data_IF_466638482711
#
_entry.id   IF_466638482711
#
_cell.length_a   1.000
_cell.length_b   1.000
_cell.length_c   1.000
_cell.angle_alpha   90.00
_cell.angle_beta   90.00
_cell.angle_gamma   90.00
#
_symmetry.space_group_name_H-M   'P 1'
#
loop_
_entity.id
_entity.type
_entity.pdbx_description
1 polymer ?
#
# COMPACT_ATOMS: atom_id res chain seq x y z
N UNK A 1 8.76 11.87 24.69
CA UNK A 1 9.79 10.88 24.38
C UNK A 1 10.47 9.84 25.35
N UNK A 2 10.77 8.82 25.58
CA UNK A 2 12.06 8.32 26.55
C UNK A 2 13.05 8.96 26.19
N UNK A 3 14.27 9.64 27.08
CA UNK A 3 15.50 9.27 26.64
C UNK A 3 15.79 7.88 26.18
N UNK A 4 16.33 8.09 24.87
CA UNK A 4 17.24 6.99 23.97
C UNK A 4 16.69 6.38 23.05
N UNK A 5 15.42 6.89 22.47
CA UNK A 5 14.76 6.51 21.73
C UNK A 5 15.87 6.62 20.36
N UNK A 6 16.28 5.82 19.33
CA UNK A 6 16.93 5.99 18.20
C UNK A 6 15.80 5.51 17.22
N UNK A 7 15.41 6.00 16.28
CA UNK A 7 14.97 5.27 14.96
C UNK A 7 15.46 4.35 14.26
N UNK A 8 14.66 3.32 13.44
CA UNK A 8 15.36 2.77 12.56
C UNK A 8 15.64 3.20 11.66
N UNK A 9 16.54 2.98 10.80
CA UNK A 9 17.22 3.93 9.50
C UNK A 9 16.31 3.44 8.13
N UNK A 10 15.39 4.34 7.41
CA UNK A 10 14.63 3.97 6.58
C UNK A 10 15.65 4.16 5.67
N UNK A 11 15.65 2.95 4.54
CA UNK A 11 16.29 2.74 3.73
C UNK A 11 15.84 3.18 2.27
N UNK A 12 14.21 3.28 2.23
CA UNK A 12 13.39 3.49 0.91
C UNK A 12 12.32 4.21 1.57
N UNK A 13 11.56 5.18 0.78
CA UNK A 13 10.42 6.07 0.93
C UNK A 13 9.54 5.11 0.12
N UNK A 14 8.35 4.42 0.33
CA UNK A 14 7.48 3.41 -0.79
C UNK A 14 6.06 4.27 -0.51
N UNK A 15 5.88 4.81 -1.69
CA UNK A 15 4.44 5.36 -2.11
C UNK A 15 3.34 3.98 -1.41
N UNK A 16 2.33 5.03 -1.13
CA UNK A 16 0.99 3.72 -1.12
C UNK A 16 0.72 2.75 -2.35
N UNK A 17 0.60 3.70 -3.91
CA UNK A 17 0.50 2.41 -4.87
C UNK A 17 1.73 1.67 -4.95
N UNK A 18 2.68 1.57 -4.51
CA UNK A 18 3.97 1.15 -4.64
C UNK A 18 3.87 -0.02 -3.56
N UNK A 19 3.55 0.34 -2.68
CA UNK A 19 3.05 -0.38 -1.61
C UNK A 19 2.07 -1.97 -1.84
N UNK A 20 1.38 -1.24 -2.92
CA UNK A 20 0.35 -2.37 -3.38
C UNK A 20 0.93 -3.27 -4.35
N UNK A 21 1.63 -2.73 -5.26
CA UNK A 21 2.40 -3.65 -6.49
C UNK A 21 3.75 -4.49 -5.26
N UNK A 22 4.44 -3.82 -4.30
CA UNK A 22 5.45 -5.04 -3.91
C UNK A 22 4.54 -5.73 -2.88
N UNK A 23 3.27 -5.90 -2.43
CA UNK A 23 2.53 -6.75 -1.70
C UNK A 23 1.91 -7.80 -2.74
N UNK A 24 1.60 -7.38 -4.09
CA UNK A 24 1.25 -8.16 -5.33
C UNK A 24 2.15 -9.22 -5.59
N UNK A 25 3.03 -8.54 -6.12
CA UNK A 25 4.51 -8.74 -6.38
C UNK A 25 4.68 -10.34 -5.52
N UNK A 26 4.89 -9.66 -3.96
CA UNK A 26 4.96 -11.01 -2.91
C UNK A 26 4.01 -12.01 -2.68
N UNK A 27 2.99 -12.05 -3.50
CA UNK A 27 1.87 -13.26 -3.04
C UNK A 27 1.55 -13.52 -4.64
N UNK A 28 3.00 -13.29 -5.52
CA UNK A 28 2.83 -14.05 -6.96
C UNK A 28 1.28 -13.69 -8.08
N UNK A 29 0.64 -12.53 -7.46
CA UNK A 29 -0.39 -12.13 -8.74
C UNK A 29 -0.03 -11.25 -9.19
N UNK A 30 -0.27 -11.44 -11.15
CA UNK A 30 -0.39 -10.53 -11.56
C UNK A 30 -1.32 -9.30 -11.24
N UNK A 31 -1.08 -7.86 -12.12
CA UNK A 31 -2.24 -7.48 -12.07
C UNK A 31 -3.71 -7.64 -12.03
N UNK A 32 -3.97 -8.63 -13.08
CA UNK A 32 -5.21 -9.32 -13.75
C UNK A 32 -5.48 -10.20 -12.63
N UNK A 33 -4.97 -11.08 -12.06
CA UNK A 33 -4.80 -11.67 -10.54
C UNK A 33 -6.00 -11.14 -9.63
N UNK A 34 -5.20 -9.64 -9.17
CA UNK A 34 -5.89 -8.96 -8.71
C UNK A 34 -6.66 -8.26 -8.85
N UNK A 35 -7.11 -7.85 -10.19
CA UNK A 35 -8.31 -7.72 -10.55
C UNK A 35 -9.43 -8.74 -10.69
N UNK A 36 -8.88 -10.02 -11.13
CA UNK A 36 -10.13 -10.93 -10.94
C UNK A 36 -10.74 -11.01 -9.14
N UNK A 37 -9.54 -11.24 -8.52
CA UNK A 37 -10.17 -11.57 -7.03
C UNK A 37 -10.50 -9.93 -6.31
N UNK A 38 -10.68 -8.98 -6.97
CA UNK A 38 -10.97 -7.80 -6.31
C UNK A 38 -12.12 -6.96 -7.01
N UNK A 39 -12.25 -7.86 -7.89
CA UNK A 39 -13.39 -6.96 -8.81
C UNK A 39 -13.00 -5.75 -9.20
N UNK A 40 -11.64 -4.82 -8.86
CA UNK A 40 -11.52 -3.73 -9.33
C UNK A 40 -10.99 -4.16 -10.89
N UNK A 41 -11.15 -3.29 -12.16
CA UNK A 41 -10.11 -3.41 -13.21
C UNK A 41 -8.85 -3.19 -13.08
N UNK A 42 -8.10 -3.88 -13.87
CA UNK A 42 -6.90 -4.33 -14.18
C UNK A 42 -6.41 -2.51 -14.43
N UNK A 43 -6.53 -1.46 -14.91
CA UNK A 43 -6.84 -0.32 -15.15
C UNK A 43 -6.52 0.38 -14.20
N UNK A 44 -6.95 0.28 -13.33
CA UNK A 44 -7.65 0.81 -12.35
C UNK A 44 -6.16 0.72 -11.53
N UNK A 45 -6.09 -0.85 -10.88
CA UNK A 45 -4.85 -1.60 -10.06
C UNK A 45 -3.72 -0.61 -10.78
N UNK A 46 -3.46 -0.83 -12.20
CA UNK A 46 -2.06 -0.44 -12.95
C UNK A 46 -2.07 1.24 -12.44
N UNK A 47 -3.55 1.95 -12.56
CA UNK A 47 -3.67 3.63 -12.12
C UNK A 47 -2.89 3.88 -10.72
N UNK A 48 -3.56 2.43 -9.65
CA UNK A 48 -2.95 2.86 -8.60
C UNK A 48 -1.59 2.22 -8.27
N UNK A 49 -0.93 1.51 -8.62
CA UNK A 49 0.36 1.06 -8.84
C UNK A 49 1.28 2.08 -8.74
N UNK A 50 0.65 3.08 -9.63
CA UNK A 50 1.79 4.10 -10.17
C UNK A 50 1.33 5.48 -9.72
N UNK A 51 0.37 5.40 -9.10
CA UNK A 51 0.25 6.84 -8.09
C UNK A 51 -0.76 7.46 -9.21
N UNK A 52 -1.36 7.43 -10.13
CA UNK A 52 -2.35 7.72 -10.79
C UNK A 52 -3.78 8.37 -11.06
N UNK A 53 -4.14 6.90 -9.70
CA UNK A 53 -4.92 6.78 -9.27
C UNK A 53 -4.88 6.78 -7.44
N UNK A 54 -5.50 7.98 -6.81
CA UNK A 54 -5.70 7.92 -5.15
C UNK A 54 -6.01 6.85 -4.34
N UNK A 55 -5.73 5.84 -3.74
CA UNK A 55 -6.44 4.93 -3.21
C UNK A 55 -7.15 5.17 -1.77
N UNK A 56 -8.29 4.99 -2.07
CA UNK A 56 -8.88 4.96 -1.05
C UNK A 56 -9.15 4.27 -0.13
N UNK A 57 -9.84 4.38 1.37
CA UNK A 57 -10.43 3.31 2.58
C UNK A 57 -10.77 2.18 1.84
N UNK A 58 -11.81 2.39 1.12
CA UNK A 58 -12.54 1.07 0.80
C UNK A 58 -11.80 0.17 -0.18
N UNK A 59 -11.39 0.44 -1.02
CA UNK A 59 -10.52 0.16 -2.32
C UNK A 59 -9.55 -0.18 -1.47
N UNK A 60 -8.80 -0.24 -0.50
CA UNK A 60 -7.63 -0.66 0.48
C UNK A 60 -8.20 -1.76 1.00
N UNK A 61 -9.30 -1.53 1.54
CA UNK A 61 -9.84 -2.79 2.28
C UNK A 61 -10.14 -3.97 1.41
N UNK A 62 -10.95 -3.60 0.14
CA UNK A 62 -10.54 -4.32 -0.75
C UNK A 62 -9.50 -5.25 -1.25
N UNK A 63 -7.94 -4.56 -1.53
CA UNK A 63 -7.21 -5.10 -2.16
C UNK A 63 -6.52 -5.91 -0.85
N UNK A 64 -6.28 -5.13 0.53
CA UNK A 64 -5.70 -6.18 1.86
C UNK A 64 -6.25 -7.19 2.15
N UNK A 65 -7.73 -7.63 1.70
CA UNK A 65 -8.41 -9.03 1.44
C UNK A 65 -8.17 -9.56 1.05
N UNK A 66 -7.14 -9.45 -0.57
CA UNK A 66 -7.40 -10.32 -2.05
C UNK A 66 -5.93 -10.96 -1.38
N UNK A 67 -4.97 -9.58 -0.78
CA UNK A 67 -3.57 -9.86 -0.88
C UNK A 67 -3.00 -10.59 0.90
N UNK A 68 -4.20 -10.97 1.44
CA UNK A 68 -4.22 -11.33 3.06
C UNK A 68 -3.16 -10.55 3.95
N UNK A 69 -3.63 -9.27 4.07
CA UNK A 69 -2.66 -8.49 4.65
C UNK A 69 -3.72 -7.19 5.21
N UNK A 70 -3.32 -6.49 6.57
CA UNK A 70 -4.37 -5.48 6.98
C UNK A 70 -3.97 -4.19 6.23
N UNK A 71 -4.99 -3.64 6.06
CA UNK A 71 -5.23 -2.62 5.04
C UNK A 71 -4.33 -1.42 5.93
N UNK A 72 -3.98 -1.26 6.93
CA UNK A 72 -2.94 -0.18 7.18
C UNK A 72 -1.74 -0.60 6.54
N UNK A 73 -1.11 -1.30 6.30
CA UNK A 73 -0.12 -1.49 5.63
C UNK A 73 0.58 -0.82 4.48
N UNK A 74 -0.79 -0.78 3.29
CA UNK A 74 -1.22 -0.31 2.42
C UNK A 74 -1.05 0.96 2.42
N UNK A 75 -1.81 1.56 3.42
CA UNK A 75 -2.50 2.77 3.27
C UNK A 75 -1.13 3.68 4.30
N UNK A 76 -0.61 3.23 5.08
CA UNK A 76 0.23 3.62 5.75
C UNK A 76 1.64 3.61 5.96
N UNK A 77 2.32 3.32 4.62
CA UNK A 77 3.06 2.90 4.05
C UNK A 77 4.69 3.80 4.07
N UNK A 78 4.10 4.90 3.80
CA UNK A 78 5.06 6.23 4.21
C UNK A 78 4.91 6.50 5.50
N UNK A 79 4.11 6.30 6.53
CA UNK A 79 3.46 7.07 7.14
C UNK A 79 4.65 7.43 8.64
N UNK A 80 5.12 8.47 8.70
CA UNK A 80 5.82 9.29 9.76
C UNK A 80 5.39 10.27 10.96
N UNK A 81 5.31 9.33 12.58
CA UNK A 81 4.81 9.82 13.84
C UNK A 81 5.23 11.42 13.67
N UNK A 82 6.19 11.71 13.44
CA UNK A 82 7.04 13.36 13.58
C UNK A 82 6.50 14.07 12.26
N UNK A 83 5.90 13.65 11.78
CA UNK A 83 5.29 14.41 10.19
C UNK A 83 3.28 13.95 10.19
N UNK A 84 2.84 14.82 10.39
CA UNK A 84 1.58 14.78 11.02
C UNK A 84 0.89 14.53 9.87
N UNK A 85 1.48 14.56 8.43
CA UNK A 85 0.45 13.95 7.08
C UNK A 85 0.51 12.89 6.82
N UNK A 86 -0.35 11.98 7.12
CA UNK A 86 -0.87 10.97 6.69
C UNK A 86 -1.43 11.32 5.08
N UNK A 87 -1.06 11.27 3.97
CA UNK A 87 -1.24 11.56 2.47
C UNK A 87 -1.65 13.34 2.00
#
# INVERSE_FOLDING_TARGET
MRKGFLPAKKRMNVGVGESVRILRELQEFSQADLAKATGIPQSTISGIEHERIKLGVERAKTIARALKCHPSVILFSGWDVERENAA
#
